data_IF_788403693255
#
_entry.id   IF_788403693255
#
_cell.length_a   1.000
_cell.length_b   1.000
_cell.length_c   1.000
_cell.angle_alpha   90.00
_cell.angle_beta   90.00
_cell.angle_gamma   90.00
#
_symmetry.space_group_name_H-M   'P 1'
#
loop_
_entity.id
_entity.type
_entity.pdbx_description
1 polymer ?
#
# COMPACT_ATOMS: atom_id res chain seq x y z
N UNK A 1 11.74 -26.13 12.09
CA UNK A 1 10.24 -26.29 11.76
C UNK A 1 9.96 -24.33 11.76
N UNK A 2 10.78 -23.42 11.85
CA UNK A 2 10.78 -22.06 12.34
C UNK A 2 10.49 -20.84 11.27
N UNK A 3 10.66 -21.31 9.28
CA UNK A 3 10.24 -20.57 8.43
C UNK A 3 9.10 -20.73 8.24
N UNK A 4 8.26 -21.05 8.84
CA UNK A 4 6.72 -21.64 7.95
C UNK A 4 6.11 -20.49 8.45
N UNK A 5 5.91 -19.63 9.13
CA UNK A 5 5.07 -18.56 10.48
C UNK A 5 5.38 -17.26 9.95
N UNK A 6 6.35 -17.07 8.58
CA UNK A 6 6.81 -15.61 8.54
C UNK A 6 5.74 -14.88 7.27
N UNK A 7 5.26 -16.29 6.51
CA UNK A 7 4.00 -15.83 5.38
C UNK A 7 2.59 -15.34 5.30
N UNK A 8 2.24 -15.73 6.21
CA UNK A 8 1.19 -15.03 6.70
C UNK A 8 0.14 -13.84 6.27
N UNK A 9 0.94 -13.11 5.65
CA UNK A 9 0.58 -11.57 5.55
C UNK A 9 1.04 -10.81 3.83
N UNK A 10 2.01 -11.50 3.48
CA UNK A 10 2.84 -10.81 2.30
C UNK A 10 1.46 -10.84 1.14
N UNK A 11 1.50 -10.01 0.12
CA UNK A 11 0.83 -9.85 -1.03
C UNK A 11 1.60 -9.89 -1.68
N UNK A 12 1.33 -10.86 -2.64
CA UNK A 12 2.35 -11.81 -4.41
C UNK A 12 2.08 -10.64 -4.97
N UNK A 13 3.00 -10.04 -6.10
CA UNK A 13 2.88 -9.14 -6.85
C UNK A 13 3.29 -9.74 -7.86
N UNK A 14 2.78 -10.41 -9.07
CA UNK A 14 3.13 -10.70 -10.14
C UNK A 14 3.09 -9.91 -11.56
N UNK A 15 4.63 -10.12 -12.10
CA UNK A 15 5.19 -9.15 -12.58
C UNK A 15 5.15 -9.58 -14.38
N UNK A 16 3.73 -9.21 -14.86
CA UNK A 16 4.05 -9.96 -16.67
C UNK A 16 4.47 -8.61 -17.52
N UNK A 17 5.42 -9.20 -18.40
CA UNK A 17 6.03 -8.23 -18.80
C UNK A 17 6.35 -8.63 -20.72
N UNK A 18 6.81 -8.30 -21.74
CA UNK A 18 7.57 -8.61 -23.10
C UNK A 18 8.82 -8.49 -22.38
N UNK A 19 9.72 -9.30 -23.15
CA UNK A 19 10.87 -9.40 -23.05
C UNK A 19 11.99 -8.25 -23.35
N UNK A 20 11.15 -6.95 -24.17
CA UNK A 20 12.06 -5.58 -24.06
C UNK A 20 11.66 -5.13 -23.24
N UNK A 21 10.83 -5.53 -22.21
CA UNK A 21 10.93 -4.31 -21.03
C UNK A 21 11.59 -4.99 -19.38
N UNK A 22 12.11 -6.14 -20.02
CA UNK A 22 12.74 -7.04 -18.73
C UNK A 22 13.56 -6.66 -17.77
N UNK A 23 14.30 -5.00 -18.62
CA UNK A 23 14.99 -4.52 -17.50
C UNK A 23 14.60 -3.23 -16.74
N UNK A 24 13.45 -3.28 -17.01
CA UNK A 24 12.05 -2.45 -15.95
C UNK A 24 11.41 -3.38 -15.05
N UNK A 25 10.86 -4.44 -15.42
CA UNK A 25 10.21 -5.54 -14.81
C UNK A 25 11.18 -5.93 -13.34
N UNK A 26 12.42 -6.46 -13.83
CA UNK A 26 13.47 -6.47 -12.87
C UNK A 26 13.71 -5.50 -12.49
N UNK A 27 13.89 -4.15 -12.44
CA UNK A 27 13.76 -3.31 -11.51
C UNK A 27 12.75 -2.91 -10.75
N UNK A 28 11.30 -3.32 -10.99
CA UNK A 28 10.34 -2.97 -10.12
C UNK A 28 10.38 -4.29 -9.60
N UNK A 29 10.28 -5.50 -9.73
CA UNK A 29 10.86 -6.67 -9.01
C UNK A 29 11.94 -6.76 -8.06
N UNK A 30 12.86 -5.74 -8.27
CA UNK A 30 13.90 -5.95 -6.83
C UNK A 30 13.73 -4.74 -6.19
N UNK A 31 12.86 -3.66 -6.54
CA UNK A 31 12.39 -2.14 -5.97
C UNK A 31 10.81 -3.18 -5.04
N UNK A 32 10.29 -4.00 -4.89
CA UNK A 32 9.08 -4.37 -4.43
C UNK A 32 9.58 -5.22 -3.14
N UNK A 33 10.63 -6.39 -3.40
CA UNK A 33 11.49 -7.20 -3.07
C UNK A 33 12.48 -6.25 -1.88
N UNK A 34 12.72 -5.47 -1.70
CA UNK A 34 13.62 -4.15 -1.15
C UNK A 34 12.65 -3.89 -0.30
N UNK A 35 11.29 -3.80 -0.81
CA UNK A 35 10.44 -2.98 0.13
C UNK A 35 9.58 -4.00 0.97
N UNK A 36 10.22 -5.88 1.31
CA UNK A 36 9.53 -6.61 1.95
C UNK A 36 8.03 -7.37 0.89
N UNK A 37 8.04 -7.09 -0.04
CA UNK A 37 6.91 -7.95 -0.33
C UNK A 37 7.31 -8.86 -1.37
N UNK A 38 6.10 -9.76 -1.56
CA UNK A 38 6.91 -11.09 -2.28
C UNK A 38 6.01 -10.91 -3.73
N UNK A 39 7.27 -11.39 -4.53
CA UNK A 39 7.34 -10.88 -5.96
C UNK A 39 7.65 -12.42 -6.49
N UNK A 40 6.13 -12.42 -7.62
CA UNK A 40 6.73 -13.61 -8.88
C UNK A 40 7.45 -12.70 -9.83
N UNK A 41 8.05 -13.15 -10.32
CA UNK A 41 8.75 -12.92 -11.50
C UNK A 41 9.38 -13.95 -12.24
N UNK A 42 9.39 -13.92 -13.80
CA UNK A 42 9.76 -15.18 -14.67
C UNK A 42 11.36 -15.53 -14.31
N UNK A 43 12.14 -14.50 -14.30
CA UNK A 43 13.50 -15.43 -14.11
C UNK A 43 13.42 -15.72 -12.40
N UNK A 44 13.07 -15.50 -11.50
CA UNK A 44 13.33 -15.63 -10.42
C UNK A 44 12.99 -16.40 -10.05
N UNK A 45 11.29 -16.97 -10.37
CA UNK A 45 10.39 -18.32 -10.17
C UNK A 45 10.71 -19.71 -10.75
N UNK A 46 10.86 -18.87 -12.18
CA UNK A 46 11.16 -20.47 -13.20
C UNK A 46 12.45 -21.05 -13.19
N UNK A 47 12.74 -22.18 -13.23
CA UNK A 47 13.74 -23.05 -14.06
C UNK A 47 13.91 -23.66 -14.96
N UNK A 48 15.03 -23.85 -15.57
CA UNK A 48 15.29 -24.87 -16.67
C UNK A 48 14.48 -26.21 -16.91
N UNK A 49 13.27 -26.39 -17.63
CA UNK A 49 12.29 -27.49 -17.31
C UNK A 49 11.16 -27.36 -17.12
N UNK A 50 10.94 -26.41 -16.30
CA UNK A 50 9.76 -25.79 -16.07
C UNK A 50 8.54 -25.69 -17.32
N UNK A 51 7.17 -26.00 -17.02
CA UNK A 51 6.15 -25.44 -17.89
C UNK A 51 6.33 -23.77 -17.51
N UNK A 52 6.21 -23.49 -18.62
CA UNK A 52 6.51 -22.08 -18.65
C UNK A 52 4.58 -21.86 -18.25
N UNK A 53 3.74 -22.56 -19.04
CA UNK A 53 2.23 -22.09 -18.74
C UNK A 53 1.86 -22.31 -17.14
N UNK A 54 2.34 -23.22 -17.04
CA UNK A 54 1.80 -23.72 -15.71
C UNK A 54 2.50 -23.16 -14.43
N UNK A 55 3.80 -22.63 -14.67
CA UNK A 55 4.33 -22.08 -13.68
C UNK A 55 4.02 -20.68 -13.84
N UNK A 56 3.42 -20.05 -14.72
CA UNK A 56 2.46 -18.28 -14.65
C UNK A 56 1.33 -18.97 -13.82
N UNK A 57 0.55 -20.10 -14.21
CA UNK A 57 -0.83 -20.17 -13.77
C UNK A 57 -0.91 -20.37 -11.91
N UNK A 58 0.08 -21.02 -11.43
CA UNK A 58 0.69 -21.21 -10.02
C UNK A 58 0.93 -19.81 -9.61
N UNK A 59 1.60 -18.84 -10.62
CA UNK A 59 2.19 -17.52 -9.69
C UNK A 59 0.84 -16.92 -9.59
N UNK A 60 0.20 -16.96 -10.92
CA UNK A 60 -1.00 -15.94 -10.61
C UNK A 60 -2.33 -16.23 -9.81
N UNK A 61 -1.94 -18.00 -8.98
CA UNK A 61 -3.25 -18.46 -8.40
C UNK A 61 -2.59 -17.58 -7.03
N UNK A 62 -1.52 -17.62 -6.39
CA UNK A 62 -0.98 -16.81 -5.17
C UNK A 62 -1.11 -15.36 -5.19
N UNK A 63 -1.01 -14.75 -6.40
CA UNK A 63 -0.74 -13.37 -6.92
C UNK A 63 -2.21 -12.84 -6.17
N UNK A 64 -2.16 -11.17 -5.31
CA UNK A 64 -3.05 -10.52 -4.76
C UNK A 64 -3.15 -9.33 -5.90
N UNK A 65 -1.81 -9.09 -6.26
CA UNK A 65 -1.71 -7.86 -7.62
C UNK A 65 -0.74 -8.33 -8.98
N UNK A 66 -1.60 -8.03 -9.33
CA UNK A 66 -0.96 -8.25 -11.02
C UNK A 66 -0.75 -7.14 -11.34
N UNK A 67 0.44 -7.07 -11.77
CA UNK A 67 1.49 -5.85 -12.26
C UNK A 67 1.34 -6.31 -13.58
N UNK A 68 1.51 -5.04 -14.72
CA UNK A 68 1.85 -5.28 -16.25
C UNK A 68 2.36 -4.47 -16.90
N UNK A 69 3.48 -4.54 -17.40
CA UNK A 69 4.09 -3.65 -18.65
C UNK A 69 3.44 -3.90 -19.30
N UNK A 70 2.63 -3.38 -20.36
CA UNK A 70 2.12 -2.39 -21.89
C UNK A 70 2.82 -1.69 -22.80
N UNK A 71 3.10 -2.32 -23.40
CA UNK A 71 3.29 -1.87 -24.74
C UNK A 71 3.31 -2.17 -26.32
N UNK A 72 3.74 -1.20 -27.35
CA UNK A 72 3.35 -2.09 -28.48
C UNK A 72 3.68 -3.46 -29.00
N UNK A 73 4.64 -3.79 -28.12
CA UNK A 73 5.69 -5.43 -28.49
C UNK A 73 4.63 -6.08 -27.28
N UNK A 74 4.22 -5.87 -26.45
CA UNK A 74 2.96 -6.73 -25.32
C UNK A 74 1.56 -6.43 -26.39
N UNK A 75 1.11 -5.81 -27.07
CA UNK A 75 0.19 -5.61 -28.09
C UNK A 75 0.02 -6.79 -28.86
N UNK A 76 1.35 -6.65 -29.57
CA UNK A 76 2.11 -7.59 -30.58
C UNK A 76 1.93 -8.60 -30.09
N UNK A 77 2.57 -9.40 -28.81
CA UNK A 77 2.91 -10.76 -28.98
C UNK A 77 1.63 -12.00 -28.28
N UNK A 78 1.04 -11.40 -28.82
CA UNK A 78 -0.64 -12.21 -28.26
C UNK A 78 -0.81 -12.22 -26.79
N UNK A 79 -0.30 -11.73 -25.80
CA UNK A 79 0.71 -11.09 -24.57
C UNK A 79 -0.47 -11.81 -23.22
N UNK A 80 -1.48 -12.00 -23.80
CA UNK A 80 -2.42 -12.90 -22.76
C UNK A 80 -3.61 -13.83 -23.87
N UNK A 81 -3.32 -14.87 -23.76
CA UNK A 81 -4.48 -15.64 -24.61
C UNK A 81 -5.73 -15.69 -24.25
N UNK A 82 -6.47 -16.30 -24.41
CA UNK A 82 -8.04 -16.10 -24.24
C UNK A 82 -8.52 -16.89 -23.00
N UNK A 83 -7.19 -17.93 -22.39
CA UNK A 83 -7.71 -18.75 -21.08
C UNK A 83 -7.37 -17.32 -19.90
N UNK A 84 -6.42 -16.83 -20.40
CA UNK A 84 -5.85 -16.01 -19.37
C UNK A 84 -6.48 -15.02 -19.45
N UNK A 85 -6.82 -14.31 -20.45
CA UNK A 85 -7.92 -13.39 -20.09
C UNK A 85 -9.20 -13.52 -19.28
N UNK A 86 -9.90 -14.69 -19.60
CA UNK A 86 -10.63 -15.46 -18.63
C UNK A 86 -10.13 -15.20 -17.20
N UNK A 87 -9.50 -16.23 -17.06
CA UNK A 87 -8.65 -16.15 -15.67
C UNK A 87 -8.51 -14.96 -15.02
N UNK A 88 -8.06 -13.68 -15.47
CA UNK A 88 -7.84 -12.73 -14.79
C UNK A 88 -9.45 -11.77 -14.53
N UNK A 89 -10.24 -11.85 -15.72
CA UNK A 89 -11.53 -11.36 -15.60
C UNK A 89 -12.25 -11.57 -14.35
N UNK A 90 -12.60 -13.10 -14.17
CA UNK A 90 -12.90 -13.97 -13.13
C UNK A 90 -12.25 -13.73 -11.39
N UNK A 91 -11.13 -13.12 -11.70
CA UNK A 91 -10.59 -12.86 -10.21
C UNK A 91 -10.16 -11.23 -9.90
N UNK A 92 -10.40 -10.45 -11.00
CA UNK A 92 -11.22 -9.03 -11.26
C UNK A 92 -12.85 -9.26 -10.47
N UNK A 93 -13.75 -9.98 -11.05
CA UNK A 93 -14.86 -9.81 -10.68
C UNK A 93 -14.91 -9.97 -9.36
N UNK A 94 -14.72 -11.50 -9.00
CA UNK A 94 -14.39 -11.92 -7.85
C UNK A 94 -13.60 -10.80 -5.95
N UNK A 95 -13.07 -9.65 -6.91
CA UNK A 95 -12.44 -8.44 -5.89
C UNK A 95 -11.02 -9.21 -5.27
N UNK A 96 -10.52 -10.44 -5.87
CA UNK A 96 -9.60 -11.06 -5.68
C UNK A 96 -8.00 -10.62 -6.29
N UNK A 97 -8.23 -10.01 -6.90
CA UNK A 97 -7.14 -9.37 -7.77
C UNK A 97 -6.73 -8.20 -8.23
N UNK A 98 -5.97 -7.29 -7.55
CA UNK A 98 -5.77 -6.10 -8.28
C UNK A 98 -4.78 -6.01 -9.53
N UNK A 99 -5.45 -5.18 -10.55
CA UNK A 99 -4.68 -5.21 -11.98
C UNK A 99 -3.90 -4.02 -11.53
N UNK A 100 -2.51 -3.75 -12.44
CA UNK A 100 -1.80 -2.33 -12.18
C UNK A 100 -1.22 -2.39 -14.39
N UNK A 101 -1.49 -1.18 -14.59
CA UNK A 101 -1.27 -1.01 -15.73
C UNK A 101 0.00 -0.51 -16.06
N UNK A 102 1.36 -0.61 -16.01
CA UNK A 102 2.26 0.00 -16.07
C UNK A 102 2.37 0.35 -17.96
N UNK A 103 2.21 1.25 -18.17
CA UNK A 103 2.20 1.96 -19.78
C UNK A 103 3.54 2.39 -19.94
N UNK A 104 4.64 1.79 -20.59
CA UNK A 104 5.89 2.46 -21.65
C UNK A 104 5.92 3.21 -22.57
N UNK A 105 4.74 3.04 -23.09
CA UNK A 105 4.44 4.04 -24.80
C UNK A 105 2.88 4.66 -24.41
N UNK A 106 2.79 4.72 -25.86
CA UNK A 106 1.23 6.00 -25.75
C UNK A 106 0.70 4.19 -26.47
N UNK A 107 0.93 3.13 -26.53
CA UNK A 107 -0.16 1.77 -27.13
C UNK A 107 -1.42 1.70 -26.29
N UNK A 108 -2.71 2.43 -27.13
CA UNK A 108 -4.00 2.32 -26.04
C UNK A 108 -3.68 0.80 -25.50
N UNK A 109 -4.90 0.39 -24.22
CA UNK A 109 -4.50 -0.15 -23.64
C UNK A 109 -6.48 -1.11 -24.16
N UNK A 110 -6.11 -2.30 -24.01
CA UNK A 110 -7.46 -3.35 -24.57
C UNK A 110 -8.26 -3.49 -23.36
N UNK A 111 -9.26 -3.51 -23.68
CA UNK A 111 -10.51 -3.25 -22.81
C UNK A 111 -10.24 -3.85 -21.90
N UNK A 112 -10.03 -5.10 -21.47
CA UNK A 112 -9.31 -5.85 -19.93
C UNK A 112 -8.56 -4.67 -19.17
N UNK A 113 -8.15 -3.59 -19.61
CA UNK A 113 -6.85 -3.15 -18.85
C UNK A 113 -7.47 -1.34 -18.81
N UNK A 114 -8.39 -0.97 -20.13
CA UNK A 114 -8.60 0.58 -19.60
C UNK A 114 -9.53 0.92 -19.01
N UNK A 115 -10.48 0.08 -17.87
CA UNK A 115 -10.68 0.53 -16.78
C UNK A 115 -9.58 0.81 -15.39
N UNK A 116 -8.78 0.06 -15.74
CA UNK A 116 -7.79 -0.05 -14.68
C UNK A 116 -6.97 1.55 -14.62
N UNK A 117 -6.53 2.30 -13.65
CA UNK A 117 -5.73 3.36 -13.17
C UNK A 117 -3.93 2.74 -13.17
N UNK A 118 -2.99 2.92 -13.83
CA UNK A 118 -1.84 2.70 -13.97
C UNK A 118 -1.03 3.66 -14.32
N UNK A 119 0.37 3.44 -14.59
CA UNK A 119 1.48 4.49 -14.17
C UNK A 119 1.99 4.28 -15.70
N UNK A 120 2.10 5.93 -16.20
CA UNK A 120 3.06 5.80 -17.43
C UNK A 120 4.26 5.93 -17.11
N UNK A 121 5.44 4.99 -17.55
CA UNK A 121 6.69 5.06 -16.84
C UNK A 121 7.56 5.65 -18.09
N UNK A 122 8.20 6.53 -18.87
CA UNK A 122 9.22 6.98 -19.55
C UNK A 122 10.54 6.46 -19.17
N UNK A 123 10.84 6.85 -18.17
CA UNK A 123 12.04 6.41 -17.09
C UNK A 123 12.21 5.60 -16.65
N UNK A 124 13.87 5.14 -16.06
CA UNK A 124 14.05 3.78 -15.61
C UNK A 124 13.94 4.38 -13.85
N UNK A 125 14.15 5.87 -13.75
CA UNK A 125 14.28 6.48 -12.49
C UNK A 125 12.54 6.41 -11.94
N UNK A 126 11.46 6.31 -12.80
CA UNK A 126 10.06 6.53 -12.17
C UNK A 126 9.84 4.66 -11.77
N UNK A 127 10.52 3.86 -12.19
CA UNK A 127 9.93 2.44 -11.53
C UNK A 127 10.21 2.24 -9.74
N UNK A 128 11.34 2.92 -9.22
CA UNK A 128 11.20 3.48 -7.43
C UNK A 128 9.91 3.92 -7.26
N UNK A 129 9.50 4.87 -7.59
CA UNK A 129 8.11 5.53 -7.08
C UNK A 129 7.14 4.95 -7.15
N UNK A 130 6.78 4.13 -8.61
CA UNK A 130 6.12 3.22 -8.78
C UNK A 130 5.77 1.99 -7.68
N UNK A 131 7.13 1.79 -7.62
CA UNK A 131 7.21 0.39 -6.32
C UNK A 131 6.53 0.78 -4.98
N UNK A 132 7.04 1.91 -4.65
CA UNK A 132 6.49 2.46 -3.35
C UNK A 132 4.96 2.22 -3.59
N UNK A 133 4.69 3.44 -4.31
CA UNK A 133 3.21 4.06 -4.08
C UNK A 133 2.37 2.40 -4.53
N UNK A 134 3.01 1.20 -4.88
CA UNK A 134 1.88 -0.46 -5.37
C UNK A 134 2.06 -0.72 -4.00
N UNK A 135 3.65 -0.77 -3.54
CA UNK A 135 3.34 -1.44 -2.27
C UNK A 135 3.14 -0.85 -1.09
N UNK A 136 2.68 0.51 -0.87
CA UNK A 136 1.64 1.16 0.16
C UNK A 136 0.71 -0.14 0.15
N UNK A 137 0.47 -1.55 0.18
CA UNK A 137 -0.36 -2.08 0.44
C UNK A 137 -0.72 -1.46 2.00
N UNK A 138 -1.32 -0.27 2.65
CA UNK A 138 -1.96 -0.09 3.55
C UNK A 138 -2.18 -1.62 4.75
N UNK A 139 -0.77 -1.44 5.48
CA UNK A 139 -0.88 -2.84 6.37
C UNK A 139 -1.22 -1.50 7.49
N UNK A 140 -2.30 -2.60 8.84
CA UNK A 140 -2.94 -1.84 9.57
C UNK A 140 -1.75 -0.92 10.55
N UNK A 141 -0.98 -1.45 10.47
CA UNK A 141 -0.03 -0.39 11.38
C UNK A 141 0.06 1.13 10.26
N UNK A 142 0.32 0.91 9.22
CA UNK A 142 0.37 1.94 8.37
C UNK A 142 -0.74 3.01 7.97
N UNK A 143 -2.15 1.97 8.27
CA UNK A 143 -3.15 2.97 8.06
C UNK A 143 -3.31 3.67 9.91
N UNK A 144 -2.92 3.30 10.72
CA UNK A 144 -3.10 3.83 11.81
C UNK A 144 -2.19 4.86 12.04
N UNK A 145 -1.37 4.25 11.52
CA UNK A 145 0.02 5.60 11.54
C UNK A 145 -0.38 7.11 10.74
N UNK A 146 -0.84 6.45 9.68
CA UNK A 146 -1.34 8.07 8.90
C UNK A 146 -2.52 8.53 9.29
N UNK A 147 -3.88 7.52 9.86
CA UNK A 147 -4.81 7.85 11.06
C UNK A 147 -4.26 8.83 11.81
N UNK A 148 -3.23 8.64 12.73
CA UNK A 148 -2.92 8.56 14.14
C UNK A 148 -2.36 10.44 13.37
N UNK A 149 -1.50 10.64 12.30
CA UNK A 149 -0.68 11.93 12.12
C UNK A 149 -1.96 12.95 11.84
N UNK A 150 -2.71 12.43 10.87
CA UNK A 150 -4.02 13.05 10.35
C UNK A 150 -5.06 13.83 11.95
N UNK A 151 -4.95 12.57 12.75
CA UNK A 151 -5.83 12.68 14.08
C UNK A 151 -4.80 14.12 14.84
N UNK A 152 -4.18 14.17 14.93
CA UNK A 152 -2.70 15.24 15.95
C UNK A 152 -2.98 16.49 15.02
N UNK A 153 -2.65 16.06 13.69
CA UNK A 153 -3.05 17.81 13.01
C UNK A 153 -4.79 18.25 13.36
N UNK A 154 -5.23 17.54 13.15
CA UNK A 154 -6.89 18.40 13.44
C UNK A 154 -7.25 18.20 15.09
N UNK A 155 -6.48 17.37 16.10
CA UNK A 155 -6.96 17.60 17.70
C UNK A 155 -5.51 18.60 18.29
N UNK A 156 -4.66 18.72 18.01
CA UNK A 156 -3.50 19.49 18.24
C UNK A 156 -3.43 20.84 18.16
N UNK A 157 -3.41 21.94 18.95
CA UNK A 157 -2.71 22.79 18.25
C UNK A 157 -1.27 22.98 18.81
N UNK A 158 -0.62 22.76 17.53
CA UNK A 158 1.10 23.54 17.77
C UNK A 158 1.66 24.53 17.84
N UNK A 159 0.35 25.21 17.44
CA UNK A 159 0.43 26.91 18.10
C UNK A 159 0.54 27.45 19.12
N UNK A 160 -0.30 26.86 19.78
CA UNK A 160 -0.24 26.76 21.71
C UNK A 160 0.67 26.79 22.47
N UNK A 161 1.58 28.05 22.27
CA UNK A 161 2.55 28.04 23.46
C UNK A 161 2.46 28.65 24.24
N UNK A 162 2.92 27.44 25.56
CA UNK A 162 2.18 26.95 26.66
C UNK A 162 0.92 26.64 27.40
N UNK A 163 0.61 25.92 26.55
CA UNK A 163 -0.55 25.15 26.97
C UNK A 163 0.09 23.81 26.70
N UNK A 164 0.37 22.66 28.34
CA UNK A 164 0.47 21.90 28.57
C UNK A 164 -0.49 20.66 27.68
N UNK A 165 -1.21 20.91 27.64
CA UNK A 165 -2.95 20.04 27.00
C UNK A 165 -3.11 20.82 26.11
N UNK A 166 -2.66 21.10 24.31
CA UNK A 166 -2.95 21.98 23.45
C UNK A 166 -4.14 21.48 22.31
N UNK A 167 -5.26 20.62 22.88
CA UNK A 167 -6.42 20.26 22.53
C UNK A 167 -7.03 20.97 21.71
N UNK A 168 -7.38 21.52 20.21
CA UNK A 168 -8.20 22.08 20.18
C UNK A 168 -9.67 21.39 19.66
N UNK A 169 -9.26 20.03 19.59
CA UNK A 169 -10.47 19.04 19.21
C UNK A 169 -10.25 17.66 19.88
N UNK A 170 -11.38 17.09 20.25
CA UNK A 170 -11.48 15.81 21.23
C UNK A 170 -10.89 14.78 20.37
N UNK A 171 -9.96 14.17 20.38
CA UNK A 171 -9.60 13.05 19.45
C UNK A 171 -10.75 11.83 19.31
N UNK A 172 -11.62 11.37 20.11
CA UNK A 172 -12.66 10.74 20.39
C UNK A 172 -13.94 10.96 19.74
N UNK A 173 -14.00 12.12 19.58
CA UNK A 173 -15.03 12.52 19.26
C UNK A 173 -15.39 13.63 18.37
N UNK A 174 -14.66 14.51 18.07
CA UNK A 174 -14.01 15.26 17.11
C UNK A 174 -14.76 17.20 17.85
N UNK A 175 -15.23 16.95 19.02
CA UNK A 175 -16.35 17.89 19.93
C UNK A 175 -15.16 18.96 20.42
N UNK A 176 -15.06 20.43 20.28
CA UNK A 176 -13.90 21.29 20.28
C UNK A 176 -14.49 22.35 21.65
N UNK A 177 -15.53 21.72 22.83
CA UNK A 177 -15.41 22.14 23.78
C UNK A 177 -15.12 21.15 24.83
N UNK A 178 -14.36 21.94 25.80
CA UNK A 178 -13.74 21.09 26.92
C UNK A 178 -14.06 21.46 28.52
N UNK A 179 -13.66 20.52 29.15
CA UNK A 179 -13.13 21.24 31.29
C UNK A 179 -11.66 21.20 30.96
N UNK A 180 -11.48 21.99 31.51
CA UNK A 180 -9.77 22.74 32.43
C UNK A 180 -9.43 22.91 33.56
N UNK A 181 -8.74 21.89 34.64
CA UNK A 181 -8.63 22.13 35.59
C UNK A 181 -7.24 21.86 35.97
N UNK A 182 -6.60 22.64 37.04
CA UNK A 182 -5.45 22.48 37.51
C UNK A 182 -5.29 22.10 39.04
N UNK A 183 -4.97 20.40 39.09
CA UNK A 183 -4.87 19.75 40.27
C UNK A 183 -3.55 20.55 41.27
N UNK A 184 -3.50 20.77 42.19
CA UNK A 184 -1.89 21.02 43.29
C UNK A 184 -2.56 20.44 44.58
N UNK A 185 -1.25 19.49 44.78
CA UNK A 185 -0.60 18.84 46.08
C UNK A 185 0.13 19.49 46.67
N UNK A 186 -0.43 19.94 48.06
CA UNK A 186 -0.06 21.16 48.70
C UNK A 186 1.35 20.30 49.62
N UNK A 187 1.07 19.47 49.50
CA UNK A 187 2.59 18.74 50.85
C UNK A 187 3.60 18.16 49.28
N UNK A 188 3.62 18.25 47.86
CA UNK A 188 4.35 17.78 47.11
C UNK A 188 5.04 19.10 45.73
N UNK A 189 4.42 19.84 46.21
CA UNK A 189 4.83 20.77 44.72
C UNK A 189 4.50 19.96 43.67
N UNK A 190 3.62 19.82 43.49
CA UNK A 190 3.09 18.83 42.09
C UNK A 190 2.03 19.66 41.30
N UNK A 191 2.01 20.34 40.74
CA UNK A 191 0.60 20.64 39.90
C UNK A 191 0.12 19.80 38.53
N UNK A 192 -0.80 19.48 38.56
CA UNK A 192 -1.52 18.49 37.37
C UNK A 192 -2.43 19.55 36.41
N UNK A 193 -2.25 19.49 35.09
CA UNK A 193 -3.20 20.02 34.01
C UNK A 193 -4.07 18.69 33.45
N UNK A 194 -5.52 18.92 33.70
CA UNK A 194 -6.49 18.05 33.36
C UNK A 194 -7.30 18.61 32.23
N UNK A 195 -7.55 18.28 31.04
CA UNK A 195 -8.21 18.50 30.32
C UNK A 195 -9.61 17.34 29.70
N UNK A 196 -10.78 17.70 29.79
CA UNK A 196 -12.23 16.85 29.77
C UNK A 196 -12.75 17.10 28.19
N UNK A 197 -13.52 16.55 27.77
CA UNK A 197 -14.61 16.32 26.70
C UNK A 197 -15.62 17.12 26.98
N UNK A 198 -16.55 17.86 26.80
CA UNK A 198 -17.98 18.38 27.36
C UNK A 198 -19.11 17.05 26.52
N UNK A 199 -18.39 16.63 25.55
CA UNK A 199 -19.70 15.71 24.73
C UNK A 199 -19.04 14.36 25.29
N UNK A 200 -18.03 13.72 25.60
CA UNK A 200 -17.90 12.11 25.13
C UNK A 200 -16.91 11.51 26.68
N UNK A 201 -16.44 10.97 26.59
CA UNK A 201 -16.19 10.36 28.38
C UNK A 201 -14.62 10.25 28.44
N UNK A 202 -13.89 11.57 26.93
CA UNK A 202 -12.56 11.51 27.05
C UNK A 202 -11.51 12.51 28.03
N UNK A 203 -11.13 12.49 28.58
CA UNK A 203 -9.93 13.06 28.81
C UNK A 203 -8.21 12.59 29.00
N UNK A 204 -7.30 13.39 29.27
CA UNK A 204 -6.44 14.05 28.87
C UNK A 204 -5.51 14.52 30.58
N UNK A 205 -4.20 14.22 30.91
CA UNK A 205 -3.88 14.38 31.95
C UNK A 205 -2.29 14.51 31.58
N UNK A 206 -1.32 16.35 32.36
CA UNK A 206 0.08 16.05 32.79
C UNK A 206 0.55 16.55 33.80
N UNK A 207 1.66 16.79 33.91
CA UNK A 207 2.51 16.91 35.47
C UNK A 207 3.32 18.56 35.04
#
# INVERSE_FOLDING_TARGET
MEQAQLDQGKIVYFISHNKKQKPLARLLATALAANGQSVWYDEWNLKPGDSLIGGIENGLAEARVFVIFWSYDAAASNWVGTEMRAYLRRRVDDNTLRIIPIMVDDTPLPALLADYLGFKVRSKKAIAEVAARISESQSEASIVRLLNERLEELTIDTDARNDPLPYKRCPKCGENQFDRKTISHPDRDDEYYVIGCKKCNWSEWTQ
#
